data_IF_692389902192
#
_entry.id   IF_692389902192
#
_cell.length_a   1.000
_cell.length_b   1.000
_cell.length_c   1.000
_cell.angle_alpha   90.00
_cell.angle_beta   90.00
_cell.angle_gamma   90.00
#
_symmetry.space_group_name_H-M   'P 1'
#
loop_
_entity.id
_entity.type
_entity.pdbx_description
1 polymer ?
#
# COMPACT_ATOMS: atom_id res chain seq x y z
N UNK A 1 -68.41 -32.67 4.67
CA UNK A 1 -66.99 -32.92 3.43
C UNK A 1 -66.74 -31.91 3.07
N UNK A 2 -65.29 -31.14 4.02
CA UNK A 2 -64.71 -29.99 3.31
C UNK A 2 -63.80 -30.51 2.37
N UNK A 3 -63.44 -29.96 1.78
CA UNK A 3 -62.80 -29.65 0.43
C UNK A 3 -61.70 -28.82 0.57
N UNK A 4 -60.73 -28.96 1.59
CA UNK A 4 -59.34 -27.89 1.54
C UNK A 4 -58.71 -28.39 0.29
N UNK A 5 -58.33 -27.52 -0.52
CA UNK A 5 -57.52 -26.97 -1.32
C UNK A 5 -55.93 -27.52 -0.66
N UNK A 6 -55.40 -28.50 -1.49
CA UNK A 6 -53.83 -28.49 -0.76
C UNK A 6 -52.78 -27.74 -0.56
N UNK A 7 -52.36 -27.71 0.42
CA UNK A 7 -51.45 -26.56 0.80
C UNK A 7 -50.34 -26.48 -0.11
N UNK A 8 -49.71 -25.59 -0.87
CA UNK A 8 -48.97 -25.66 -1.27
C UNK A 8 -47.71 -25.29 -0.89
N UNK A 9 -46.89 -25.73 -0.33
CA UNK A 9 -45.80 -25.52 1.07
C UNK A 9 -44.85 -24.95 -0.51
N UNK A 10 -44.47 -23.84 0.22
CA UNK A 10 -43.56 -22.75 -1.05
C UNK A 10 -42.25 -23.77 -0.83
N UNK A 11 -41.52 -23.90 -1.82
CA UNK A 11 -40.01 -24.46 -2.03
C UNK A 11 -39.49 -24.21 -0.77
N UNK A 12 -38.88 -24.84 -0.14
CA UNK A 12 -38.02 -24.46 0.59
C UNK A 12 -36.72 -23.60 0.26
N UNK A 13 -36.29 -21.93 0.26
CA UNK A 13 -36.03 -21.40 -0.33
C UNK A 13 -33.91 -22.06 -0.30
N UNK A 14 -33.44 -22.57 -1.24
CA UNK A 14 -31.90 -22.71 -0.84
C UNK A 14 -31.21 -21.98 -1.47
N UNK A 15 -32.07 -20.36 -0.96
CA UNK A 15 -31.34 -18.85 -1.03
C UNK A 15 -30.53 -18.39 0.09
N UNK A 16 -30.79 -19.23 1.06
CA UNK A 16 -30.50 -18.93 2.59
C UNK A 16 -28.89 -19.58 2.25
N UNK A 17 -28.40 -20.42 1.25
CA UNK A 17 -26.99 -21.17 1.58
C UNK A 17 -26.20 -20.40 0.66
N UNK A 18 -26.97 -20.03 -0.20
CA UNK A 18 -26.28 -18.99 -1.56
C UNK A 18 -26.02 -17.30 -0.80
N UNK A 19 -26.27 -16.48 0.23
CA UNK A 19 -26.29 -15.36 0.99
C UNK A 19 -25.07 -15.84 2.11
N UNK A 20 -24.89 -17.14 2.76
CA UNK A 20 -24.20 -17.91 3.60
C UNK A 20 -22.47 -17.52 2.71
N UNK A 21 -22.73 -18.43 1.66
CA UNK A 21 -21.71 -18.31 1.08
C UNK A 21 -21.01 -16.84 0.28
N UNK A 22 -22.41 -16.03 -0.20
CA UNK A 22 -21.76 -14.72 -0.46
C UNK A 22 -21.10 -13.86 0.63
N UNK A 23 -21.61 -14.27 1.88
CA UNK A 23 -21.11 -13.20 3.15
C UNK A 23 -19.82 -13.95 3.27
N UNK A 24 -19.49 -14.65 3.47
CA UNK A 24 -18.19 -15.52 3.85
C UNK A 24 -17.27 -15.48 2.82
N UNK A 25 -17.78 -15.22 1.67
CA UNK A 25 -16.56 -14.89 0.50
C UNK A 25 -16.47 -13.71 0.83
N UNK A 26 -17.43 -12.96 0.99
CA UNK A 26 -16.86 -11.28 0.73
C UNK A 26 -16.41 -11.07 2.25
N UNK A 27 -16.65 -11.22 2.83
CA UNK A 27 -16.09 -11.32 4.29
C UNK A 27 -14.24 -11.74 4.43
N UNK A 28 -14.27 -12.91 3.70
CA UNK A 28 -12.75 -13.60 3.46
C UNK A 28 -12.15 -12.31 2.47
N UNK A 29 -12.63 -11.60 1.86
CA UNK A 29 -12.55 -10.76 0.44
C UNK A 29 -12.05 -9.36 0.99
N UNK A 30 -12.33 -8.74 2.24
CA UNK A 30 -12.38 -7.39 3.08
C UNK A 30 -11.57 -7.92 4.33
N UNK A 31 -10.96 -9.39 5.03
CA UNK A 31 -10.87 -9.65 5.76
C UNK A 31 -8.93 -8.97 6.14
N UNK A 32 -8.52 -8.32 6.60
CA UNK A 32 -7.11 -7.14 6.88
C UNK A 32 -6.28 -8.32 6.45
N UNK A 33 -5.40 -7.91 5.04
CA UNK A 33 -3.95 -8.63 4.84
C UNK A 33 -3.68 -8.18 5.95
N UNK A 34 -2.85 -9.30 6.81
CA UNK A 34 -1.51 -9.25 7.41
C UNK A 34 -0.11 -8.98 6.54
N UNK A 35 0.52 -7.94 6.06
CA UNK A 35 1.24 -7.72 5.84
C UNK A 35 2.66 -7.50 7.07
N UNK A 36 3.65 -8.87 6.72
CA UNK A 36 5.16 -8.48 7.11
C UNK A 36 5.90 -7.69 6.26
N UNK A 37 6.85 -7.34 6.63
CA UNK A 37 7.99 -6.82 6.42
C UNK A 37 8.57 -7.48 4.57
N UNK A 38 8.62 -8.27 4.49
CA UNK A 38 9.06 -9.42 3.34
C UNK A 38 7.97 -9.46 2.14
N UNK A 39 7.09 -9.69 2.79
CA UNK A 39 5.42 -9.41 1.58
C UNK A 39 5.32 -8.23 1.94
N UNK A 40 5.72 -6.93 2.71
CA UNK A 40 5.15 -5.63 1.71
C UNK A 40 6.54 -5.63 0.51
N UNK A 41 7.60 -5.58 0.63
CA UNK A 41 8.12 -5.33 -0.19
C UNK A 41 8.30 -6.35 -1.65
N UNK A 42 7.76 -7.37 -1.66
CA UNK A 42 7.76 -8.24 -2.51
C UNK A 42 5.96 -7.62 -3.35
N UNK A 43 5.63 -7.13 -2.92
CA UNK A 43 4.01 -6.46 -3.28
C UNK A 43 4.34 -5.18 -3.67
N UNK A 44 4.94 -4.65 -3.10
CA UNK A 44 5.53 -3.13 -3.74
C UNK A 44 6.05 -3.07 -4.84
N UNK A 45 6.99 -4.45 -5.55
CA UNK A 45 7.91 -4.54 -6.43
C UNK A 45 6.95 -5.16 -7.40
N UNK A 46 6.21 -6.20 -7.12
CA UNK A 46 4.98 -6.95 -7.82
C UNK A 46 4.23 -5.78 -8.69
N UNK A 47 3.72 -4.93 -7.75
CA UNK A 47 2.74 -3.85 -7.95
C UNK A 47 3.82 -2.75 -8.88
N UNK A 48 4.64 -2.52 -9.32
CA UNK A 48 5.43 -1.70 -9.55
C UNK A 48 4.99 -0.48 -10.17
N UNK A 49 4.09 -0.66 -11.07
CA UNK A 49 3.24 0.30 -11.86
C UNK A 49 1.60 0.53 -11.98
N UNK A 50 1.23 -0.72 -10.70
CA UNK A 50 0.26 -0.90 -10.03
C UNK A 50 -0.62 0.53 -9.62
N UNK A 51 -1.30 1.58 -10.24
CA UNK A 51 -1.79 2.45 -9.54
C UNK A 51 -3.46 2.25 -8.64
N UNK A 52 -3.59 1.33 -9.33
CA UNK A 52 -5.55 0.59 -9.17
C UNK A 52 -5.21 -0.03 -8.16
N UNK A 53 -6.61 -0.11 -7.05
CA UNK A 53 -6.58 -0.79 -5.93
C UNK A 53 -6.02 -0.24 -4.31
N UNK A 54 -5.67 -0.70 -3.24
CA UNK A 54 -5.36 -0.28 -2.86
C UNK A 54 -4.38 -0.59 -1.77
N UNK A 55 -3.59 -0.07 -0.66
CA UNK A 55 -2.60 -0.41 0.01
C UNK A 55 -2.46 -0.34 1.54
N UNK A 56 -2.57 -1.42 2.27
CA UNK A 56 -2.80 -1.29 3.80
C UNK A 56 -1.40 -0.04 4.50
N UNK A 57 -1.66 0.37 5.67
CA UNK A 57 -0.90 1.25 6.33
C UNK A 57 0.81 0.96 6.73
N UNK A 58 0.41 -0.82 6.84
CA UNK A 58 1.34 -2.24 7.28
C UNK A 58 2.18 -2.06 6.04
N UNK A 59 1.57 -2.16 4.73
CA UNK A 59 2.12 -2.44 3.61
C UNK A 59 3.37 -1.11 3.17
N UNK A 60 2.61 0.06 3.09
CA UNK A 60 3.02 1.66 2.57
C UNK A 60 4.55 1.53 4.17
N UNK A 61 4.23 1.67 5.40
CA UNK A 61 5.18 2.10 6.15
C UNK A 61 6.57 0.79 6.06
N UNK A 62 6.15 -0.38 5.66
CA UNK A 62 7.23 -1.02 6.34
C UNK A 62 8.27 -0.61 4.90
N UNK A 63 7.65 -0.76 3.26
CA UNK A 63 8.03 -0.14 2.33
C UNK A 63 8.98 1.18 2.79
N UNK A 64 8.23 2.09 3.45
CA UNK A 64 8.74 3.77 3.74
C UNK A 64 9.99 3.29 4.06
N UNK A 65 9.91 2.29 5.51
CA UNK A 65 11.08 1.96 6.63
C UNK A 65 12.06 1.29 5.61
N UNK A 66 12.08 0.34 5.16
CA UNK A 66 13.02 -0.59 5.10
C UNK A 66 13.80 0.40 3.69
N UNK A 67 12.98 1.19 2.66
CA UNK A 67 13.71 2.42 1.29
C UNK A 67 14.74 3.16 2.52
N UNK A 68 14.10 3.51 3.64
CA UNK A 68 14.54 4.83 4.28
C UNK A 68 15.76 4.49 4.99
N UNK A 69 16.19 2.78 5.49
CA UNK A 69 17.13 2.16 5.82
C UNK A 69 18.23 1.81 4.75
N UNK A 70 17.94 1.43 4.19
CA UNK A 70 18.49 0.94 2.55
C UNK A 70 19.24 2.45 2.59
N UNK A 71 18.72 3.15 2.36
CA UNK A 71 19.35 4.98 1.90
C UNK A 71 20.40 5.47 3.12
N UNK A 72 19.59 4.97 4.81
CA UNK A 72 20.36 5.78 5.49
C UNK A 72 22.00 4.74 5.67
N UNK A 73 21.55 3.72 5.39
CA UNK A 73 23.29 3.02 5.50
C UNK A 73 23.92 3.11 4.32
N UNK A 74 23.65 3.69 2.97
CA UNK A 74 24.60 3.58 1.99
C UNK A 74 24.96 4.95 2.23
N UNK A 75 24.07 5.79 2.88
CA UNK A 75 24.82 7.24 3.33
C UNK A 75 25.76 7.51 4.32
N UNK A 76 25.58 6.24 5.66
CA UNK A 76 26.45 6.43 6.55
C UNK A 76 27.83 5.59 5.83
N UNK A 77 27.95 4.53 4.86
CA UNK A 77 28.94 3.85 4.38
C UNK A 77 29.68 5.18 3.79
N UNK A 78 28.82 5.44 2.88
CA UNK A 78 29.96 6.69 2.20
C UNK A 78 30.55 7.83 2.89
N UNK A 79 29.60 7.99 3.73
CA UNK A 79 30.52 8.77 4.82
C UNK A 79 32.00 8.27 5.33
N UNK A 80 31.65 7.44 5.92
CA UNK A 80 33.01 6.37 6.85
C UNK A 80 33.89 5.96 5.54
N UNK A 81 33.92 5.77 4.60
CA UNK A 81 34.80 5.01 3.52
C UNK A 81 34.43 5.67 2.37
N UNK A 82 33.23 6.67 2.27
CA UNK A 82 33.67 7.14 0.50
C UNK A 82 33.87 8.35 0.81
N UNK A 83 35.34 8.87 1.47
CA UNK A 83 36.01 10.01 1.39
C UNK A 83 37.36 10.00 1.34
N UNK A 84 38.36 10.27 0.18
CA UNK A 84 39.95 10.08 0.84
C UNK A 84 40.10 11.06 2.35
N UNK A 85 41.83 11.36 2.39
CA UNK A 85 42.18 12.18 3.31
C UNK A 85 41.90 13.67 3.40
N UNK A 86 41.67 14.27 2.10
CA UNK A 86 41.13 15.58 1.56
C UNK A 86 39.90 15.88 1.66
N UNK A 87 38.74 14.97 1.88
CA UNK A 87 37.49 14.86 1.95
C UNK A 87 36.69 14.38 0.94
N UNK A 88 37.55 14.69 -0.02
CA UNK A 88 36.85 14.17 -1.98
C UNK A 88 36.44 13.04 -1.84
N UNK A 89 35.28 13.10 -2.86
CA UNK A 89 35.18 11.32 -2.89
C UNK A 89 35.71 10.41 -3.91
N UNK A 90 35.82 9.31 -3.28
CA UNK A 90 37.01 7.73 -3.24
C UNK A 90 36.21 6.98 -4.30
N UNK A 91 36.88 6.06 -5.07
CA UNK A 91 36.41 4.91 -5.80
C UNK A 91 34.73 4.39 -5.09
N UNK A 92 35.14 4.57 -3.79
CA UNK A 92 34.16 3.53 -2.77
C UNK A 92 32.85 4.48 -2.72
N UNK A 93 33.29 6.04 -2.75
CA UNK A 93 32.25 7.01 -2.25
C UNK A 93 31.43 7.54 -3.64
N UNK A 94 32.04 7.01 -4.63
CA UNK A 94 31.79 7.33 -6.10
C UNK A 94 30.89 6.02 -6.15
N UNK A 95 31.34 4.98 -6.33
CA UNK A 95 29.80 4.02 -6.43
C UNK A 95 28.78 3.56 -5.97
N UNK A 96 29.06 4.13 -4.51
CA UNK A 96 27.89 3.97 -3.71
C UNK A 96 27.02 5.03 -4.00
N UNK A 97 27.53 6.28 -4.34
CA UNK A 97 26.57 7.40 -4.98
C UNK A 97 26.14 6.70 -6.01
N UNK A 98 26.48 6.61 -7.05
CA UNK A 98 26.07 5.97 -8.48
C UNK A 98 24.68 4.80 -7.42
N UNK A 99 25.27 3.58 -7.02
CA UNK A 99 24.11 2.58 -6.50
C UNK A 99 23.02 3.10 -5.83
N UNK A 100 23.43 4.43 -5.09
CA UNK A 100 22.02 5.28 -4.35
C UNK A 100 20.98 6.23 -5.01
N UNK A 101 21.91 6.60 -6.62
CA UNK A 101 21.24 7.28 -7.71
C UNK A 101 20.26 5.82 -8.19
N UNK A 102 21.13 5.03 -8.90
CA UNK A 102 20.25 3.88 -9.49
C UNK A 102 18.95 3.35 -8.55
N UNK A 103 19.20 3.26 -7.19
CA UNK A 103 18.02 2.83 -6.39
C UNK A 103 17.06 4.06 -6.31
N UNK A 104 17.35 5.19 -6.44
CA UNK A 104 16.29 6.34 -6.25
C UNK A 104 15.45 6.26 -7.52
N UNK A 105 15.91 6.26 -9.18
CA UNK A 105 15.36 5.47 -10.12
C UNK A 105 15.26 4.66 -10.21
N UNK A 106 15.27 3.26 -9.52
CA UNK A 106 14.51 1.91 -9.75
C UNK A 106 13.54 2.10 -8.88
N UNK A 107 13.15 2.55 -7.74
CA UNK A 107 12.19 2.45 -6.74
C UNK A 107 11.04 3.59 -6.70
N UNK A 108 11.65 5.14 -7.66
CA UNK A 108 10.76 5.95 -7.52
C UNK A 108 9.12 5.70 -8.32
N UNK A 109 9.08 4.59 -9.44
CA UNK A 109 7.42 4.22 -9.87
C UNK A 109 7.56 3.54 -9.17
N UNK A 110 7.54 2.39 -8.31
CA UNK A 110 6.86 1.40 -6.98
C UNK A 110 6.61 2.51 -5.82
N UNK A 111 7.15 3.24 -5.67
CA UNK A 111 7.06 4.50 -4.60
C UNK A 111 5.49 5.31 -4.67
N UNK A 112 5.53 5.78 -6.02
CA UNK A 112 4.71 6.68 -6.19
C UNK A 112 3.39 5.64 -6.25
N UNK A 113 3.43 4.28 -7.13
CA UNK A 113 2.58 3.53 -6.87
C UNK A 113 1.70 3.43 -5.54
N UNK A 114 2.62 2.80 -4.65
CA UNK A 114 2.44 2.70 -3.36
C UNK A 114 1.78 4.15 -2.81
N UNK A 115 2.08 5.02 -2.74
CA UNK A 115 1.69 6.30 -2.28
C UNK A 115 0.17 6.40 -2.88
N UNK A 116 -0.04 6.13 -4.10
CA UNK A 116 -1.18 6.24 -5.17
C UNK A 116 -2.31 5.50 -4.32
N UNK A 117 -2.30 4.18 -4.35
CA UNK A 117 -3.09 3.37 -3.82
C UNK A 117 -2.74 3.48 -1.86
N UNK A 118 -2.16 3.61 -1.01
CA UNK A 118 -2.52 4.22 0.27
C UNK A 118 -3.28 5.77 0.04
N UNK A 119 -3.04 6.57 -0.60
CA UNK A 119 -4.13 7.33 -0.43
C UNK A 119 -5.63 7.02 -0.75
N UNK A 120 -5.70 6.10 -1.84
CA UNK A 120 -7.25 5.19 -2.22
C UNK A 120 -7.29 4.99 -1.54
N UNK A 121 -6.72 4.32 -0.38
CA UNK A 121 -7.13 3.97 0.98
C UNK A 121 -7.90 4.45 2.13
N UNK A 122 -7.53 5.94 1.58
CA UNK A 122 -8.18 6.72 3.06
C UNK A 122 -9.01 7.46 2.35
N UNK A 123 -9.71 7.00 1.05
CA UNK A 123 -10.63 7.94 0.44
C UNK A 123 -10.23 8.95 -0.17
N UNK A 124 -9.21 9.25 -0.96
CA UNK A 124 -8.42 10.22 -1.49
C UNK A 124 -8.17 9.43 -3.27
N UNK A 125 -8.53 10.88 -3.62
CA UNK A 125 -7.73 10.88 -5.18
C UNK A 125 -6.04 10.91 -4.98
N UNK A 126 -5.19 9.92 -6.39
CA UNK A 126 -3.75 10.01 -6.43
C UNK A 126 -2.92 11.48 -6.63
N UNK A 127 -4.30 12.23 -7.61
CA UNK A 127 -3.78 13.53 -7.32
C UNK A 127 -3.93 14.70 -6.23
N UNK A 128 -4.49 14.26 -5.16
CA UNK A 128 -3.96 14.54 -3.52
C UNK A 128 -2.65 14.63 -3.17
N UNK A 129 -1.76 13.62 -4.15
CA UNK A 129 -0.29 14.04 -3.48
C UNK A 129 0.25 15.52 -4.17
N UNK A 130 0.03 16.11 -4.89
CA UNK A 130 0.47 17.07 -4.90
C UNK A 130 -0.08 18.45 -3.90
N UNK A 131 -0.46 18.05 -2.95
CA UNK A 131 -0.99 18.90 -1.74
C UNK A 131 0.40 19.58 -1.24
N UNK A 132 1.80 18.42 -1.32
CA UNK A 132 3.14 18.33 -0.91
C UNK A 132 3.74 20.14 -1.63
N UNK A 133 2.90 20.16 -3.17
CA UNK A 133 3.71 21.71 -3.17
C UNK A 133 3.55 22.98 -2.43
N UNK A 134 2.21 22.99 -1.36
CA UNK A 134 2.06 23.51 -0.38
C UNK A 134 3.23 23.49 0.95
N UNK A 135 4.35 24.12 0.76
CA UNK A 135 5.80 24.19 2.23
C UNK A 135 4.62 24.30 3.26
N UNK A 136 5.50 23.38 4.45
CA UNK A 136 5.02 22.39 5.51
C UNK A 136 3.26 22.22 5.63
N UNK A 137 2.64 22.92 5.33
CA UNK A 137 1.05 22.22 5.76
C UNK A 137 0.84 20.90 4.94
N UNK A 138 0.95 21.70 3.24
CA UNK A 138 0.50 20.23 2.60
C UNK A 138 1.69 19.01 2.79
N UNK A 139 2.76 19.02 3.20
CA UNK A 139 3.36 17.80 3.67
C UNK A 139 2.95 17.17 4.86
N UNK A 140 2.17 18.17 5.96
CA UNK A 140 1.26 17.42 7.66
C UNK A 140 0.13 16.67 7.37
N UNK A 141 -0.21 17.51 5.63
CA UNK A 141 -2.13 16.96 5.77
C UNK A 141 -1.68 15.77 4.73
N UNK A 142 -0.57 15.17 4.44
CA UNK A 142 -0.66 14.39 3.06
C UNK A 142 0.25 13.23 4.34
N UNK A 143 1.21 13.55 5.17
CA UNK A 143 1.54 12.72 6.25
C UNK A 143 0.03 11.94 7.19
N UNK A 144 -0.32 13.07 7.78
CA UNK A 144 -2.17 12.67 8.41
C UNK A 144 -2.97 11.45 7.55
N UNK A 145 -3.31 12.16 6.74
CA UNK A 145 -3.83 11.30 5.23
C UNK A 145 -3.17 9.68 5.02
N UNK A 146 -1.68 9.88 5.34
CA UNK A 146 -0.87 8.18 4.91
C UNK A 146 -0.84 7.63 6.07
N UNK A 147 -1.38 8.89 7.74
CA UNK A 147 -1.08 7.36 8.81
C UNK A 147 -2.19 7.08 9.31
N UNK A 148 -3.79 7.70 8.75
CA UNK A 148 -5.15 7.48 9.08
C UNK A 148 -5.49 5.45 8.97
N UNK A 149 -5.97 5.37 9.14
CA UNK A 149 -6.53 3.67 9.60
C UNK A 149 -6.96 3.32 8.46
N UNK A 150 -6.69 2.67 7.73
CA UNK A 150 -7.37 2.39 6.43
C UNK A 150 -9.18 2.25 6.75
N UNK A 151 -9.87 2.65 5.42
CA UNK A 151 -10.99 2.53 5.47
C UNK A 151 -11.51 0.77 5.44
N UNK A 152 -12.65 0.26 6.58
CA UNK A 152 -12.73 -1.12 6.31
C UNK A 152 -13.81 -1.33 5.62
N UNK A 153 -14.85 -0.11 5.10
CA UNK A 153 -15.54 -0.38 3.55
C UNK A 153 -15.16 -0.02 2.15
N UNK A 154 -15.95 -0.86 1.64
CA UNK A 154 -15.25 -0.91 -0.16
C UNK A 154 -15.31 0.46 0.26
N UNK A 155 -14.74 1.32 -1.60
CA UNK A 155 -14.76 2.78 -1.84
C UNK A 155 -14.67 2.30 -3.27
N UNK A 156 -14.95 3.87 -4.12
CA UNK A 156 -14.45 3.74 -5.21
C UNK A 156 -13.16 3.05 -5.70
N UNK A 157 -12.20 3.07 -5.10
CA UNK A 157 -11.07 2.51 -5.32
C UNK A 157 -10.96 0.95 -5.40
N UNK A 158 -11.92 -0.09 -4.64
CA UNK A 158 -11.37 -1.47 -4.47
C UNK A 158 -12.19 -1.42 -3.14
N UNK A 159 -12.03 -3.23 -2.58
CA UNK A 159 -12.18 -3.66 -1.45
C UNK A 159 -11.45 -2.98 -0.15
N UNK A 160 -11.75 -3.37 0.61
CA UNK A 160 -10.73 -2.62 2.12
C UNK A 160 -9.73 -3.80 1.82
N UNK A 161 -8.53 -2.89 2.37
CA UNK A 161 -6.94 -3.31 2.77
C UNK A 161 -6.63 -4.21 3.33
#
# INVERSE_FOLDING_TARGET
MTDQPPMITPPQNSGTQFVQVSGDAANREYAPINVNFPTAFQRAFRKYATFKGRASRSEFWFVALGSSMITFSVLVLSAIFGVDSNGDPNAIGSSLNQALFAWYLGSAVPAISLLVRRLHDTGHSGWFYWIILIPLIGAMILLVSLAKKSDVVPNQFGPAS
#
